data_IF_860959788058
#
_entry.id   IF_860959788058
#
_cell.length_a   1.000
_cell.length_b   1.000
_cell.length_c   1.000
_cell.angle_alpha   90.00
_cell.angle_beta   90.00
_cell.angle_gamma   90.00
#
_symmetry.space_group_name_H-M   'P 1'
#
loop_
_entity.id
_entity.type
_entity.pdbx_description
1 polymer ?
#
# COMPACT_ATOMS: atom_id res chain seq x y z
N UNK A 1 21.43 10.83 5.76
CA UNK A 1 20.67 9.49 6.67
C UNK A 1 21.25 8.30 5.75
N UNK A 2 22.34 7.49 6.46
CA UNK A 2 22.82 6.30 6.05
C UNK A 2 21.51 5.16 5.27
N UNK A 3 21.82 4.56 4.39
CA UNK A 3 20.61 3.47 4.42
C UNK A 3 19.89 2.79 5.32
N UNK A 4 20.79 2.01 6.47
CA UNK A 4 20.83 1.11 7.18
C UNK A 4 20.15 2.44 8.58
N UNK A 5 19.62 3.17 8.71
CA UNK A 5 19.23 4.41 9.45
C UNK A 5 17.68 4.45 8.85
N UNK A 6 17.46 5.22 7.39
CA UNK A 6 15.98 4.54 6.85
C UNK A 6 15.47 3.49 6.81
N UNK A 7 15.90 1.82 6.99
CA UNK A 7 15.89 0.75 7.01
C UNK A 7 14.75 0.91 8.94
N UNK A 8 15.67 1.38 9.66
CA UNK A 8 14.97 0.81 10.70
C UNK A 8 14.42 2.05 11.28
N UNK A 9 13.42 3.46 10.42
CA UNK A 9 12.72 3.96 10.45
C UNK A 9 11.25 3.20 10.70
N UNK A 10 11.35 2.21 9.91
CA UNK A 10 10.00 1.64 9.40
C UNK A 10 8.93 2.68 8.48
N UNK A 11 7.90 2.88 9.44
CA UNK A 11 6.91 3.51 8.56
C UNK A 11 7.44 5.16 8.54
N UNK A 12 7.92 5.59 7.36
CA UNK A 12 8.47 7.17 7.53
C UNK A 12 7.55 8.16 7.95
N UNK A 13 8.11 8.97 8.48
CA UNK A 13 6.82 10.36 8.98
C UNK A 13 6.39 11.06 7.80
N UNK A 14 6.89 11.07 6.67
CA UNK A 14 6.44 11.33 5.16
C UNK A 14 6.18 10.32 4.62
N UNK A 15 4.48 10.81 3.90
CA UNK A 15 4.29 9.86 2.91
C UNK A 15 5.16 10.00 1.40
N UNK A 16 6.06 8.47 1.00
CA UNK A 16 6.96 8.89 0.10
C UNK A 16 5.97 9.26 -1.49
N UNK A 17 6.42 9.23 -2.38
CA UNK A 17 5.65 9.06 -3.63
C UNK A 17 5.97 7.74 -4.27
N UNK A 18 4.42 7.58 -4.96
CA UNK A 18 4.29 6.36 -5.39
C UNK A 18 5.30 5.54 -6.48
N UNK A 19 5.61 4.54 -6.18
CA UNK A 19 6.63 3.99 -7.12
C UNK A 19 6.61 3.54 -8.46
N UNK A 20 7.33 3.71 -9.80
CA UNK A 20 7.22 3.49 -10.98
C UNK A 20 7.25 2.06 -10.87
N UNK A 21 6.52 1.66 -11.97
CA UNK A 21 6.14 0.10 -12.02
C UNK A 21 7.40 -0.28 -13.01
N UNK A 22 8.63 -1.01 -12.74
CA UNK A 22 9.23 -1.70 -13.24
C UNK A 22 9.20 -2.83 -14.60
N UNK A 23 8.93 -2.70 -15.59
CA UNK A 23 8.70 -3.79 -16.42
C UNK A 23 9.28 -5.33 -16.74
N UNK A 24 10.94 -4.95 -16.11
CA UNK A 24 11.88 -6.25 -16.64
C UNK A 24 11.58 -6.76 -15.31
N UNK A 25 10.63 -7.06 -14.14
CA UNK A 25 10.82 -7.56 -13.15
C UNK A 25 9.49 -8.26 -13.20
N UNK A 26 9.68 -10.18 -13.34
CA UNK A 26 9.31 -11.14 -12.71
C UNK A 26 7.71 -10.30 -11.87
N UNK A 27 6.48 -10.60 -12.29
CA UNK A 27 5.87 -10.83 -11.04
C UNK A 27 4.58 -11.60 -10.86
N UNK A 28 4.17 -11.49 -9.92
CA UNK A 28 3.09 -12.78 -9.15
C UNK A 28 1.84 -12.43 -10.59
N UNK A 29 1.14 -13.74 -10.81
CA UNK A 29 -0.03 -13.68 -11.39
C UNK A 29 -1.11 -13.13 -10.69
N UNK A 30 -2.12 -11.85 -11.75
CA UNK A 30 -3.22 -11.21 -11.22
C UNK A 30 -3.82 -12.25 -10.44
N UNK A 31 -4.30 -11.88 -8.73
CA UNK A 31 -5.17 -12.97 -7.91
C UNK A 31 -6.52 -12.72 -8.54
N UNK A 32 -7.68 -13.52 -8.35
CA UNK A 32 -8.95 -13.67 -8.75
C UNK A 32 -10.01 -12.82 -7.93
N UNK A 33 -10.53 -11.74 -8.36
CA UNK A 33 -11.57 -10.60 -7.74
C UNK A 33 -12.70 -11.30 -7.23
N UNK A 34 -12.76 -12.15 -6.04
CA UNK A 34 -13.48 -12.57 -5.38
C UNK A 34 -14.41 -12.07 -4.01
N UNK A 35 -13.72 -11.26 -4.28
CA UNK A 35 -14.01 -10.04 -3.17
C UNK A 35 -15.48 -9.27 -3.35
N UNK A 36 -16.82 -9.41 -2.12
CA UNK A 36 -18.13 -8.71 -2.30
C UNK A 36 -17.35 -7.28 -1.96
N UNK A 37 -18.45 -6.19 -1.60
CA UNK A 37 -18.19 -4.77 -1.84
C UNK A 37 -17.96 -4.09 -0.31
N UNK A 38 -18.87 -5.28 0.84
CA UNK A 38 -18.11 -5.19 2.03
C UNK A 38 -17.26 -6.00 2.43
N UNK A 39 -16.06 -7.16 1.37
CA UNK A 39 -15.05 -7.21 2.39
C UNK A 39 -13.97 -6.51 1.08
N UNK A 40 -14.17 -6.18 0.29
CA UNK A 40 -13.13 -4.89 -0.22
C UNK A 40 -13.30 -3.32 0.54
N UNK A 41 -13.93 -3.46 1.36
CA UNK A 41 -14.13 -2.57 2.40
C UNK A 41 -13.44 -2.83 3.57
N UNK A 42 -13.58 -3.96 4.21
CA UNK A 42 -12.79 -4.27 5.11
C UNK A 42 -11.09 -4.91 4.93
N UNK A 43 -10.55 -5.08 3.71
CA UNK A 43 -9.70 -5.38 2.87
C UNK A 43 -8.41 -4.11 3.08
N UNK A 44 -9.26 -2.99 3.21
CA UNK A 44 -9.18 -1.09 2.84
C UNK A 44 -8.65 -1.03 4.26
N UNK A 45 -9.72 -1.14 4.77
CA UNK A 45 -9.31 -1.23 6.45
C UNK A 45 -8.31 -1.57 7.28
N UNK A 46 -8.35 -3.17 6.81
CA UNK A 46 -7.57 -3.91 7.39
C UNK A 46 -5.89 -3.39 6.85
N UNK A 47 -5.81 -3.11 5.85
CA UNK A 47 -4.33 -2.28 5.01
C UNK A 47 -3.86 -1.21 5.87
N UNK A 48 -5.39 0.28 5.92
CA UNK A 48 -4.75 1.19 6.74
C UNK A 48 -4.65 1.35 8.05
N UNK A 49 -4.94 0.14 8.87
CA UNK A 49 -4.97 -0.04 9.92
C UNK A 49 -3.13 0.32 10.80
N UNK A 50 -2.12 0.16 9.31
CA UNK A 50 -0.54 0.27 9.61
C UNK A 50 -0.53 1.46 9.60
N UNK A 51 -1.30 2.42 9.01
CA UNK A 51 -0.79 4.00 8.96
C UNK A 51 -1.22 4.84 9.53
N UNK A 52 -0.86 6.44 9.53
CA UNK A 52 -1.24 7.42 10.34
C UNK A 52 -2.56 7.95 9.09
N UNK A 53 -3.45 8.33 9.91
CA UNK A 53 -4.76 8.79 9.49
C UNK A 53 -4.91 9.83 8.71
N UNK A 54 -3.76 10.89 8.64
CA UNK A 54 -3.71 11.62 7.44
C UNK A 54 -3.70 11.38 6.56
N UNK A 55 -2.82 9.99 6.40
CA UNK A 55 -2.34 9.33 5.00
C UNK A 55 -3.38 8.58 4.24
N UNK A 56 -4.55 8.14 5.07
CA UNK A 56 -5.77 6.90 4.82
C UNK A 56 -6.39 7.66 3.63
N UNK A 57 -6.71 9.13 3.29
CA UNK A 57 -7.58 9.66 2.21
C UNK A 57 -7.02 9.35 0.63
N UNK A 58 -5.55 8.77 0.93
CA UNK A 58 -4.54 9.04 -0.37
C UNK A 58 -4.59 7.24 -0.46
N UNK A 59 -4.02 6.51 0.85
CA UNK A 59 -3.53 5.56 0.68
C UNK A 59 -4.71 4.71 0.38
N UNK A 60 -6.04 4.85 0.54
CA UNK A 60 -7.53 4.36 0.34
C UNK A 60 -7.78 4.26 -0.71
N UNK A 61 -7.13 5.46 -1.73
CA UNK A 61 -7.46 5.27 -3.50
C UNK A 61 -6.84 4.09 -3.84
N UNK A 62 -5.31 4.23 -3.44
CA UNK A 62 -4.00 3.50 -4.30
C UNK A 62 -4.35 1.69 -3.43
N UNK A 63 -4.53 1.96 -2.18
CA UNK A 63 -4.89 0.36 -2.10
C UNK A 63 -6.28 -0.10 -2.89
N UNK A 64 -7.23 0.52 -3.53
CA UNK A 64 -8.28 0.09 -3.76
C UNK A 64 -8.01 -0.05 -5.34
N UNK A 65 -6.98 0.42 -5.91
CA UNK A 65 -6.34 0.27 -7.32
C UNK A 65 -5.68 -1.35 -7.18
N UNK A 66 -5.18 -1.72 -6.43
CA UNK A 66 -4.27 -2.99 -6.29
C UNK A 66 -5.34 -3.48 -5.62
N UNK A 67 -6.66 -3.47 -5.27
CA UNK A 67 -7.25 -4.59 -4.55
C UNK A 67 -7.97 -6.17 -6.18
#
# INVERSE_FOLDING_TARGET
>A
MTFQEELQEGIPSKLPSAPDLNPTVNRAPRRKEILSAEEKKLALRNALRYFPKEWHRELANEFLDEL
#
